data_IF_744973266730
#
_entry.id   IF_744973266730
#
_cell.length_a   1.000
_cell.length_b   1.000
_cell.length_c   1.000
_cell.angle_alpha   90.00
_cell.angle_beta   90.00
_cell.angle_gamma   90.00
#
_symmetry.space_group_name_H-M   'P 1'
#
loop_
_entity.id
_entity.type
_entity.pdbx_description
1 polymer ?
#
# COMPACT_ATOMS: atom_id res chain seq x y z
N UNK A 1 12.65 -12.71 14.13
CA UNK A 1 12.33 -12.05 12.67
C UNK A 1 11.12 -11.96 12.37
N UNK A 2 10.52 -11.35 12.14
CA UNK A 2 8.89 -10.89 12.53
C UNK A 2 8.57 -10.30 10.79
N UNK A 3 6.80 -10.41 10.71
CA UNK A 3 6.92 -9.61 9.35
C UNK A 3 5.22 -9.29 10.16
N UNK A 4 4.81 -8.30 9.37
CA UNK A 4 3.50 -7.00 9.94
C UNK A 4 2.51 -7.82 8.87
N UNK A 5 2.13 -7.35 7.85
CA UNK A 5 1.08 -7.36 7.15
C UNK A 5 1.50 -8.57 5.77
N UNK A 6 0.89 -9.49 5.65
CA UNK A 6 1.30 -10.78 4.22
C UNK A 6 1.00 -10.16 3.05
N UNK A 7 1.63 -9.68 1.91
CA UNK A 7 1.66 -9.07 0.92
C UNK A 7 0.57 -8.44 0.83
N UNK A 8 1.13 -7.08 1.28
CA UNK A 8 0.20 -5.80 1.63
C UNK A 8 -0.41 -5.04 0.55
N UNK A 9 0.44 -5.17 -0.60
CA UNK A 9 0.45 -5.02 -2.13
C UNK A 9 -0.75 -5.29 -2.64
N UNK A 10 -1.05 -6.14 -2.44
CA UNK A 10 -2.34 -7.25 -3.46
C UNK A 10 -3.41 -6.56 -3.47
N UNK A 11 -4.16 -6.06 -2.36
CA UNK A 11 -5.24 -5.44 -2.50
C UNK A 11 -5.30 -4.04 -3.62
N UNK A 12 -3.74 -3.74 -3.95
CA UNK A 12 -3.75 -2.33 -5.01
C UNK A 12 -4.80 -2.81 -6.20
N UNK A 13 -5.20 -3.97 -6.91
CA UNK A 13 -5.26 -4.80 -7.42
C UNK A 13 -6.91 -4.48 -7.72
N UNK A 14 -7.39 -3.21 -7.95
CA UNK A 14 -8.62 -2.85 -7.52
C UNK A 14 -8.96 -2.00 -9.16
N UNK A 15 -8.62 -2.06 -10.69
CA UNK A 15 -8.74 -1.28 -11.28
C UNK A 15 -9.89 -2.10 -12.27
N UNK A 16 -10.22 -2.80 -12.06
CA UNK A 16 -11.56 -3.93 -12.42
C UNK A 16 -12.48 -4.69 -11.29
N UNK A 17 -13.42 -4.42 -11.56
CA UNK A 17 -14.54 -5.56 -10.65
C UNK A 17 -14.64 -6.82 -11.25
N UNK A 18 -13.64 -8.06 -10.30
CA UNK A 18 -13.94 -9.55 -10.86
C UNK A 18 -13.33 -10.45 -9.25
N UNK A 19 -13.63 -11.55 -9.60
CA UNK A 19 -13.60 -11.95 -8.60
C UNK A 19 -12.19 -12.67 -7.64
N UNK A 20 -11.33 -11.96 -8.50
CA UNK A 20 -9.77 -11.77 -7.71
C UNK A 20 -9.41 -10.98 -7.59
N UNK A 21 -10.11 -9.45 -7.63
CA UNK A 21 -9.75 -8.26 -7.38
C UNK A 21 -10.59 -8.10 -5.74
N UNK A 22 -11.39 -8.81 -5.71
CA UNK A 22 -12.81 -9.14 -4.36
C UNK A 22 -11.96 -9.82 -3.57
N UNK A 23 -11.05 -11.41 -4.40
CA UNK A 23 -10.28 -11.63 -2.92
C UNK A 23 -9.38 -11.49 -2.31
N UNK A 24 -8.61 -10.46 -3.44
CA UNK A 24 -7.16 -9.66 -3.02
C UNK A 24 -7.63 -8.24 -1.66
N UNK A 25 -8.19 -7.87 -1.86
CA UNK A 25 -9.04 -6.69 -1.00
C UNK A 25 -9.74 -7.45 0.17
N UNK A 26 -10.42 -8.30 -0.23
CA UNK A 26 -11.13 -8.99 1.31
C UNK A 26 -9.78 -9.76 2.43
N UNK A 27 -9.17 -10.39 1.48
CA UNK A 27 -7.86 -11.06 1.83
C UNK A 27 -6.68 -10.29 3.12
N UNK A 28 -6.65 -9.37 2.99
CA UNK A 28 -5.76 -8.45 3.16
C UNK A 28 -6.75 -7.32 3.74
N UNK A 29 -7.93 -6.99 3.68
CA UNK A 29 -8.17 -5.90 4.54
C UNK A 29 -9.74 -5.92 4.69
N UNK A 30 -10.15 -7.52 4.92
CA UNK A 30 -11.79 -7.71 5.36
C UNK A 30 -12.91 -6.76 4.76
N UNK A 31 -12.10 -6.06 3.32
CA UNK A 31 -13.69 -5.37 2.74
C UNK A 31 -14.46 -5.93 1.80
N UNK A 32 -15.35 -6.13 1.92
CA UNK A 32 -16.38 -6.40 0.90
C UNK A 32 -17.15 -5.36 0.34
N UNK A 33 -17.84 -5.58 -0.62
CA UNK A 33 -17.98 -4.37 -1.95
C UNK A 33 -19.81 -5.05 -2.49
N UNK A 34 -20.10 -4.45 -2.37
CA UNK A 34 -21.75 -4.52 -2.93
C UNK A 34 -21.79 -4.40 -4.52
N UNK A 35 -22.34 -5.14 -5.14
CA UNK A 35 -22.48 -5.34 -7.10
C UNK A 35 -22.68 -3.94 -7.79
N UNK A 36 -23.33 -2.74 -6.53
CA UNK A 36 -23.61 -1.38 -7.05
C UNK A 36 -22.49 -0.52 -6.42
N UNK A 37 -20.77 -0.93 -5.83
CA UNK A 37 -20.02 -0.10 -5.38
C UNK A 37 -19.06 -0.16 -6.45
N UNK A 38 -18.68 1.64 -7.04
CA UNK A 38 -17.87 1.36 -8.25
C UNK A 38 -16.40 1.40 -8.02
N UNK A 39 -15.80 1.22 -9.05
CA UNK A 39 -14.13 1.27 -9.13
C UNK A 39 -13.64 2.09 -8.17
N UNK A 40 -14.18 3.23 -8.28
CA UNK A 40 -13.61 4.30 -7.61
C UNK A 40 -14.12 4.32 -6.39
N UNK A 41 -15.29 3.76 -5.34
CA UNK A 41 -15.09 3.98 -3.86
C UNK A 41 -14.42 2.58 -3.96
N UNK A 42 -14.29 1.70 -4.63
CA UNK A 42 -13.72 0.69 -3.75
C UNK A 42 -11.96 0.86 -3.68
N UNK A 43 -11.64 1.90 -4.85
CA UNK A 43 -10.30 2.38 -4.35
C UNK A 43 -9.88 3.21 -3.74
N UNK A 44 -11.00 4.13 -3.32
CA UNK A 44 -11.30 4.43 -1.88
C UNK A 44 -10.81 4.22 -1.04
N UNK A 45 -12.01 3.09 -0.61
CA UNK A 45 -11.74 2.43 0.53
C UNK A 45 -10.55 1.31 0.71
N UNK A 46 -10.37 0.72 -0.53
CA UNK A 46 -8.51 0.32 -0.41
C UNK A 46 -7.61 0.95 -0.01
N UNK A 47 -7.21 2.40 -0.64
CA UNK A 47 -6.24 3.01 -0.30
C UNK A 47 -6.99 3.75 1.67
N UNK A 48 -7.69 3.98 1.89
CA UNK A 48 -7.77 4.68 3.33
C UNK A 48 -7.17 2.85 4.21
N UNK A 49 -7.92 1.56 4.14
CA UNK A 49 -7.51 0.43 4.46
C UNK A 49 -5.96 0.18 4.47
N UNK A 50 -5.73 0.44 3.38
CA UNK A 50 -3.83 0.37 3.25
C UNK A 50 -2.87 1.77 4.02
N UNK A 51 -3.35 2.78 3.82
CA UNK A 51 -3.00 4.02 4.77
C UNK A 51 -3.12 3.33 6.08
N UNK A 52 -4.22 3.13 7.07
CA UNK A 52 -4.35 2.35 8.51
C UNK A 52 -3.68 1.26 8.89
N UNK A 53 -3.37 0.13 7.58
CA UNK A 53 -2.44 -0.72 8.04
C UNK A 53 -1.04 -0.48 7.61
N UNK A 54 -0.48 0.45 7.16
CA UNK A 54 1.20 0.88 7.21
C UNK A 54 0.99 1.62 8.22
N UNK A 55 0.41 2.59 8.74
CA UNK A 55 0.23 3.32 10.20
C UNK A 55 0.55 2.07 11.06
N UNK A 56 -0.51 1.21 11.08
CA UNK A 56 -0.42 0.29 12.48
C UNK A 56 0.68 -0.89 12.20
N UNK A 57 1.25 -1.30 10.83
CA UNK A 57 2.92 -1.84 10.66
C UNK A 57 3.28 -0.61 11.84
N UNK A 58 3.57 0.38 11.21
CA UNK A 58 4.38 1.35 12.05
C UNK A 58 4.69 1.23 13.20
N UNK A 59 3.38 1.41 14.09
CA UNK A 59 3.09 1.29 15.41
C UNK A 59 3.66 -0.01 15.81
N UNK A 60 3.17 -1.08 15.10
CA UNK A 60 3.52 -2.57 15.59
C UNK A 60 5.36 -2.83 15.41
N UNK A 61 6.19 -2.08 14.62
CA UNK A 61 7.29 -2.09 14.46
C UNK A 61 8.08 -1.52 15.84
N UNK A 62 7.29 -0.17 15.78
CA UNK A 62 8.22 0.63 17.32
C UNK A 62 8.10 -0.25 18.19
N UNK A 63 6.62 -0.72 18.62
CA UNK A 63 6.32 -1.24 19.97
C UNK A 63 7.34 -2.73 20.13
N UNK A 64 7.91 -3.49 18.98
CA UNK A 64 8.56 -4.38 18.88
C UNK A 64 9.83 -4.43 19.17
N UNK A 65 9.86 -3.15 18.89
CA UNK A 65 11.71 -2.69 18.92
C UNK A 65 11.73 -2.24 20.96
N UNK A 66 10.79 -1.10 21.43
CA UNK A 66 10.76 -1.17 22.66
C UNK A 66 10.39 -2.69 23.65
N UNK A 67 9.90 -3.08 23.07
CA UNK A 67 9.76 -4.49 23.48
C UNK A 67 11.47 -5.53 23.49
N UNK A 68 11.97 -5.13 22.26
CA UNK A 68 13.47 -5.90 21.89
C UNK A 68 14.09 -5.32 21.28
N UNK A 69 14.91 -4.53 21.21
CA UNK A 69 15.46 -3.78 20.24
C UNK A 69 16.09 -5.00 19.05
N UNK A 70 16.52 -6.13 19.61
CA UNK A 70 17.59 -7.28 18.45
C UNK A 70 16.25 -7.62 17.78
N UNK A 71 14.91 -7.51 17.77
CA UNK A 71 13.74 -7.93 16.59
C UNK A 71 14.36 -7.55 15.34
N UNK A 72 13.79 -7.95 14.57
CA UNK A 72 13.92 -8.01 12.62
C UNK A 72 12.22 -8.20 12.78
N UNK A 73 11.98 -6.94 11.97
CA UNK A 73 10.81 -6.53 11.66
C UNK A 73 10.65 -6.00 10.60
N UNK A 74 10.06 -6.78 9.42
CA UNK A 74 10.00 -6.35 7.86
C UNK A 74 8.80 -5.97 7.59
N UNK A 75 8.89 -5.52 5.95
CA UNK A 75 7.34 -5.96 5.22
C UNK A 75 6.91 -6.87 5.21
N UNK A 76 6.13 -7.15 4.05
CA UNK A 76 5.68 -8.26 2.96
C UNK A 76 4.51 -7.99 1.75
N UNK A 77 6.02 -7.64 0.61
CA UNK A 77 5.34 -7.33 -0.57
C UNK A 77 5.20 -8.33 -1.62
N UNK A 78 4.21 -8.62 -2.56
CA UNK A 78 3.94 -9.00 -3.25
C UNK A 78 4.66 -8.39 -4.82
N UNK A 79 6.02 -8.60 -5.04
CA UNK A 79 6.37 -7.58 -5.72
C UNK A 79 6.69 -9.39 -7.56
N UNK A 80 5.93 -8.76 -7.97
CA UNK A 80 5.68 -8.98 -9.15
C UNK A 80 6.75 -8.11 -10.45
N UNK A 81 7.46 -8.96 -11.39
CA UNK A 81 8.25 -8.45 -12.33
C UNK A 81 7.30 -7.99 -13.57
N UNK A 82 7.41 -6.45 -13.80
CA UNK A 82 6.78 -6.12 -14.91
C UNK A 82 7.71 -5.36 -15.92
N UNK A 83 7.35 -5.86 -17.61
CA UNK A 83 7.95 -5.53 -18.26
C UNK A 83 7.71 -5.19 -19.54
N UNK A 84 8.65 -3.75 -19.89
CA UNK A 84 7.67 -2.93 -21.17
C UNK A 84 7.61 -3.91 -22.10
N UNK A 85 6.84 -4.17 -22.89
CA UNK A 85 6.38 -4.76 -24.10
C UNK A 85 7.41 -4.77 -25.41
N UNK A 86 7.76 -3.17 -25.12
CA UNK A 86 8.79 -3.02 -26.13
C UNK A 86 9.77 -2.40 -25.74
N UNK A 87 11.15 -1.41 -26.41
CA UNK A 87 11.23 -0.36 -26.15
C UNK A 87 10.65 0.66 -26.65
N UNK A 88 9.57 0.66 -26.89
CA UNK A 88 9.08 2.16 -27.20
C UNK A 88 8.71 3.00 -26.35
N UNK A 89 8.75 4.46 -26.13
CA UNK A 89 8.66 5.52 -24.67
C UNK A 89 7.56 5.25 -23.73
N UNK A 90 6.30 4.93 -24.87
CA UNK A 90 4.81 4.76 -24.35
C UNK A 90 5.31 3.29 -22.71
N UNK A 91 5.44 1.92 -23.69
CA UNK A 91 5.32 0.97 -23.12
C UNK A 91 6.37 1.18 -21.88
N UNK A 92 7.39 1.84 -21.87
CA UNK A 92 8.37 2.40 -20.75
C UNK A 92 7.44 3.20 -19.88
N UNK A 93 6.98 3.95 -20.28
CA UNK A 93 6.20 4.84 -19.28
C UNK A 93 4.77 4.09 -18.47
N UNK A 94 4.63 3.17 -19.50
CA UNK A 94 3.30 2.16 -18.71
C UNK A 94 3.76 1.72 -18.07
N UNK A 95 5.10 0.42 -18.23
CA UNK A 95 5.46 -0.23 -16.84
C UNK A 95 5.68 0.81 -15.51
N UNK A 96 6.77 2.22 -15.68
CA UNK A 96 6.62 3.30 -14.86
C UNK A 96 5.48 3.59 -13.76
N UNK A 97 4.31 3.44 -14.26
CA UNK A 97 3.13 4.12 -13.70
C UNK A 97 2.31 2.81 -13.30
N UNK A 98 2.27 1.45 -13.61
CA UNK A 98 2.47 -0.03 -13.27
C UNK A 98 3.03 -0.07 -11.97
N UNK A 99 4.05 -0.03 -12.00
CA UNK A 99 5.22 0.37 -10.77
C UNK A 99 4.60 1.15 -9.55
N UNK A 100 4.36 2.47 -10.31
CA UNK A 100 4.04 3.72 -8.79
C UNK A 100 2.61 3.07 -8.41
N UNK A 101 2.05 2.38 -9.22
CA UNK A 101 0.88 1.90 -8.38
C UNK A 101 0.97 0.68 -7.47
N UNK A 102 2.30 0.14 -7.72
CA UNK A 102 2.18 -1.20 -6.04
C UNK A 102 3.63 -0.89 -5.63
N UNK A 103 4.44 -0.28 -5.91
CA UNK A 103 5.81 -0.41 -5.23
C UNK A 103 5.35 0.99 -4.22
N UNK A 104 4.73 1.80 -4.28
CA UNK A 104 3.87 2.50 -3.00
C UNK A 104 4.12 2.20 -1.86
N UNK A 105 3.69 0.87 -1.12
CA UNK A 105 3.78 0.26 0.08
C UNK A 105 4.97 0.21 0.71
N UNK A 106 6.20 -0.30 -0.33
CA UNK A 106 7.04 -0.21 0.02
C UNK A 106 7.82 1.03 0.31
N UNK A 107 7.87 1.83 -0.64
CA UNK A 107 8.18 3.70 -0.31
C UNK A 107 7.75 3.89 0.99
N UNK A 108 6.76 3.47 1.55
CA UNK A 108 6.27 3.91 2.73
C UNK A 108 6.51 3.07 4.26
N UNK A 109 6.95 2.05 3.82
CA UNK A 109 7.02 1.26 5.20
C UNK A 109 8.75 1.23 5.25
N UNK A 110 9.92 1.55 3.85
CA UNK A 110 10.97 1.75 3.71
C UNK A 110 11.28 3.12 4.25
N UNK A 111 11.01 4.19 3.46
CA UNK A 111 11.16 5.54 3.96
C UNK A 111 10.32 6.62 4.48
N UNK A 112 9.47 5.57 5.28
CA UNK A 112 8.46 6.01 6.54
C UNK A 112 7.24 7.62 5.97
N UNK A 113 7.31 7.92 4.48
CA UNK A 113 6.71 8.98 3.94
C UNK A 113 6.40 8.07 2.39
N UNK A 114 5.03 8.68 2.19
CA UNK A 114 4.25 8.22 0.94
C UNK A 114 4.90 9.20 -0.39
N UNK A 115 5.25 8.64 -1.54
CA UNK A 115 5.85 9.75 -2.74
C UNK A 115 5.44 10.19 -3.16
N UNK A 116 5.29 11.67 -3.90
CA UNK A 116 5.07 12.60 -4.24
C UNK A 116 3.77 12.50 -5.51
N UNK A 117 4.01 11.28 -5.99
CA UNK A 117 3.06 10.77 -7.47
C UNK A 117 1.57 10.53 -6.53
N UNK A 118 1.53 9.58 -5.36
CA UNK A 118 0.64 9.20 -4.51
C UNK A 118 0.07 10.91 -3.87
N UNK A 119 0.46 11.65 -3.26
CA UNK A 119 -0.05 12.87 -2.49
C UNK A 119 -0.56 13.62 -4.00
N UNK A 120 -0.19 13.64 -4.91
CA UNK A 120 -1.05 14.40 -5.91
C UNK A 120 -2.06 13.22 -6.70
N UNK A 121 -2.24 11.78 -6.74
CA UNK A 121 -3.40 11.02 -6.66
C UNK A 121 -4.33 11.39 -5.64
N UNK A 122 -3.98 11.68 -3.86
CA UNK A 122 -4.99 11.67 -3.23
C UNK A 122 -5.31 13.51 -3.30
N UNK A 123 -5.09 14.51 -3.63
CA UNK A 123 -5.15 15.27 -3.90
C UNK A 123 -6.28 15.55 -5.06
N UNK A 124 -6.00 15.01 -6.24
CA UNK A 124 -6.83 14.85 -7.31
C UNK A 124 -8.13 14.03 -7.36
N UNK A 125 -8.61 13.02 -6.64
CA UNK A 125 -9.27 12.23 -6.19
C UNK A 125 -10.31 12.60 -5.36
N UNK A 126 -10.05 12.93 -4.12
CA UNK A 126 -10.02 12.97 -2.70
C UNK A 126 -10.21 11.82 -1.82
N UNK A 127 -9.54 10.59 -2.30
CA UNK A 127 -9.18 9.51 -1.48
C UNK A 127 -8.26 9.51 -0.76
N UNK A 128 -8.81 8.29 0.46
CA UNK A 128 -7.66 8.54 1.69
C UNK A 128 -8.18 9.66 2.47
N UNK A 129 -9.21 9.86 3.01
CA UNK A 129 -9.86 11.34 3.38
C UNK A 129 -9.85 11.19 5.44
N UNK A 130 -9.23 10.26 5.75
CA UNK A 130 -9.08 10.11 7.32
C UNK A 130 -7.54 9.79 7.04
N UNK A 131 -6.93 10.99 7.43
CA UNK A 131 -5.98 10.97 7.92
C UNK A 131 -5.32 12.01 8.52
N UNK A 132 -4.30 12.01 9.74
CA UNK A 132 -4.15 12.52 10.71
C UNK A 132 -2.28 12.92 10.66
N UNK A 133 -1.80 14.21 11.03
CA UNK A 133 -0.47 14.61 11.42
C UNK A 133 -0.09 13.36 12.45
N UNK A 134 -0.12 12.85 13.04
CA UNK A 134 0.08 11.48 14.35
C UNK A 134 0.51 10.38 13.31
N UNK A 135 -0.34 10.25 12.01
CA UNK A 135 0.03 9.07 11.25
C UNK A 135 1.10 9.38 10.25
N UNK A 136 1.54 10.43 9.79
CA UNK A 136 2.55 10.33 9.19
C UNK A 136 3.94 10.44 10.45
N UNK A 137 3.76 10.76 11.70
CA UNK A 137 4.58 10.88 12.58
C UNK A 137 5.18 9.27 12.67
N UNK A 138 4.06 8.54 13.33
CA UNK A 138 4.17 7.04 13.35
C UNK A 138 4.62 6.34 11.79
N UNK A 139 4.33 6.09 11.04
CA UNK A 139 5.13 6.24 9.27
C UNK A 139 6.67 6.47 9.49
N UNK A 140 6.75 7.87 10.01
CA UNK A 140 8.62 8.07 9.83
C UNK A 140 9.29 7.52 10.64
N UNK A 141 8.60 7.35 12.07
CA UNK A 141 9.45 6.65 12.99
C UNK A 141 9.40 5.24 13.29
N UNK A 142 8.18 4.49 12.59
CA UNK A 142 8.40 2.92 12.20
C UNK A 142 8.68 2.11 11.20
N UNK A 143 9.71 2.60 10.51
CA UNK A 143 9.96 2.03 9.24
C UNK A 143 10.99 0.72 9.52
N UNK A 144 10.90 -0.10 8.56
CA UNK A 144 10.85 -1.42 8.52
C UNK A 144 12.18 -2.54 8.61
N UNK A 145 13.01 -3.41 9.41
CA UNK A 145 14.28 -3.33 9.06
C UNK A 145 14.86 -3.95 8.28
N UNK A 146 13.59 -4.78 7.29
CA UNK A 146 14.02 -5.87 5.94
C UNK A 146 12.69 -5.76 5.04
#
# INVERSE_FOLDING_TARGET
YWITHNEISNQANQAEINGFSDFLVWTNSGLKFDAETTVSERQAAMYQAAHNELVASARAVRIGHEINPDFQIGAMLNVGSLYPASTKPADQLAVQKARQQRDWFSDVHILGAYPNEMEKLFERTGWRSDVTDQDFIDLASGTVDY
#
